data_IF_717588578158
#
_entry.id   IF_717588578158
#
_cell.length_a   1.000
_cell.length_b   1.000
_cell.length_c   1.000
_cell.angle_alpha   90.00
_cell.angle_beta   90.00
_cell.angle_gamma   90.00
#
_symmetry.space_group_name_H-M   'P 1'
#
loop_
_entity.id
_entity.type
_entity.pdbx_description
1 polymer ?
#
# COMPACT_ATOMS: atom_id res chain seq x y z
N UNK A 1 -5.93 25.56 -9.48
CA UNK A 1 -6.41 24.31 -9.67
C UNK A 1 -4.99 23.64 -10.38
N UNK A 2 -4.12 23.30 -9.92
CA UNK A 2 -3.11 22.59 -10.64
C UNK A 2 -4.07 21.68 -11.67
N UNK A 3 -3.77 20.78 -13.19
CA UNK A 3 -4.80 20.02 -13.75
C UNK A 3 -3.94 18.45 -13.36
N UNK A 4 -4.12 17.70 -11.78
CA UNK A 4 -3.92 16.87 -11.55
C UNK A 4 -4.77 15.72 -12.68
N UNK A 5 -4.09 15.05 -13.27
CA UNK A 5 -4.58 14.44 -14.22
C UNK A 5 -3.51 12.65 -14.33
N UNK A 6 -3.01 12.13 -13.43
CA UNK A 6 -2.46 10.89 -13.18
C UNK A 6 -3.34 9.74 -13.41
N UNK A 7 -4.28 10.11 -12.53
CA UNK A 7 -5.74 8.74 -13.07
C UNK A 7 -6.12 8.58 -14.24
N UNK A 8 -6.54 10.33 -14.82
CA UNK A 8 -7.28 9.84 -16.18
C UNK A 8 -5.96 9.31 -17.56
N UNK A 9 -4.55 9.98 -17.29
CA UNK A 9 -3.48 9.82 -17.83
C UNK A 9 -3.55 7.83 -17.58
N UNK A 10 -3.40 7.07 -16.47
CA UNK A 10 -3.69 5.82 -16.16
C UNK A 10 -4.46 5.22 -16.56
N UNK A 11 -6.30 6.10 -17.01
CA UNK A 11 -7.56 5.52 -17.49
C UNK A 11 -7.02 4.89 -18.52
N UNK A 12 -5.92 5.48 -19.13
CA UNK A 12 -5.55 4.39 -21.26
C UNK A 12 -5.22 3.55 -20.93
N UNK A 13 -4.64 2.55 -19.84
CA UNK A 13 -3.75 1.52 -19.63
C UNK A 13 -4.35 0.59 -18.88
N UNK A 14 -5.72 0.99 -17.51
CA UNK A 14 -6.29 0.15 -17.14
C UNK A 14 -7.90 0.05 -17.57
N UNK A 15 -8.48 0.83 -18.15
CA UNK A 15 -9.72 0.24 -19.03
C UNK A 15 -9.55 -0.04 -19.88
N UNK A 16 -9.11 -1.52 -19.99
CA UNK A 16 -9.31 -2.24 -21.10
C UNK A 16 -10.41 -3.78 -20.73
N UNK A 17 -11.18 -4.24 -21.40
CA UNK A 17 -12.35 -5.01 -20.85
C UNK A 17 -12.17 -6.50 -20.24
N UNK A 18 -10.95 -6.92 -21.09
CA UNK A 18 -10.11 -8.07 -20.10
C UNK A 18 -10.05 -7.96 -19.07
N UNK A 19 -9.16 -6.63 -18.67
CA UNK A 19 -8.26 -6.17 -17.46
C UNK A 19 -9.64 -5.85 -16.05
N UNK A 20 -10.65 -4.73 -17.06
CA UNK A 20 -11.68 -4.75 -16.04
C UNK A 20 -12.59 -5.48 -15.38
N UNK A 21 -12.97 -7.37 -16.59
CA UNK A 21 -13.90 -7.60 -16.15
C UNK A 21 -13.02 -8.75 -15.25
N UNK A 22 -11.96 -9.18 -15.20
CA UNK A 22 -11.50 -10.36 -14.48
C UNK A 22 -10.35 -10.30 -13.79
N UNK A 23 -9.71 -8.88 -13.79
CA UNK A 23 -8.58 -8.70 -12.54
C UNK A 23 -8.52 -8.67 -11.61
N UNK A 24 -9.71 -7.66 -11.07
CA UNK A 24 -10.07 -7.45 -9.95
C UNK A 24 -9.17 -6.65 -9.55
N UNK A 25 -8.57 -5.10 -10.04
CA UNK A 25 -7.30 -4.65 -9.60
C UNK A 25 -7.67 -3.88 -8.53
N UNK A 26 -6.34 -3.62 -8.00
CA UNK A 26 -6.39 -2.92 -6.62
C UNK A 26 -6.43 -1.93 -7.03
N UNK A 27 -6.91 -1.01 -5.81
CA UNK A 27 -7.48 0.75 -6.37
C UNK A 27 -6.09 1.14 -6.74
N UNK A 28 -6.12 2.40 -7.61
CA UNK A 28 -5.19 3.56 -7.82
C UNK A 28 -4.43 3.66 -6.73
N UNK A 29 -3.21 4.14 -6.86
CA UNK A 29 -2.15 4.45 -5.73
C UNK A 29 -2.11 6.14 -5.77
N UNK A 30 -3.48 6.54 -5.89
CA UNK A 30 -3.46 8.19 -5.63
C UNK A 30 -2.45 8.68 -5.23
N UNK A 31 -2.63 8.45 -3.59
CA UNK A 31 -2.31 9.22 -2.75
C UNK A 31 -0.35 9.72 -3.03
N UNK A 32 0.00 8.61 -3.39
CA UNK A 32 1.57 8.26 -3.95
C UNK A 32 1.82 8.84 -4.87
N UNK A 33 1.16 8.86 -6.11
CA UNK A 33 0.79 9.50 -7.17
C UNK A 33 1.00 10.87 -7.17
N UNK A 34 0.22 11.70 -6.25
CA UNK A 34 0.11 13.06 -5.69
C UNK A 34 1.18 13.10 -5.15
N UNK A 35 1.97 12.58 -4.21
CA UNK A 35 3.09 12.91 -3.07
C UNK A 35 4.24 13.17 -3.91
N UNK A 36 4.48 11.77 -5.08
CA UNK A 36 5.62 12.11 -5.72
C UNK A 36 5.76 13.44 -6.99
N UNK A 37 4.67 13.35 -7.50
CA UNK A 37 4.34 14.38 -8.55
C UNK A 37 4.69 15.48 -7.59
N UNK A 38 3.94 16.21 -6.86
CA UNK A 38 4.25 17.34 -5.75
C UNK A 38 5.92 17.28 -5.72
N UNK A 39 6.68 16.43 -5.36
CA UNK A 39 7.66 17.00 -4.81
C UNK A 39 8.83 16.54 -5.78
N UNK A 40 8.53 16.42 -7.16
CA UNK A 40 8.88 16.76 -8.32
C UNK A 40 8.98 17.51 -9.05
N UNK A 41 7.71 18.35 -8.93
CA UNK A 41 7.69 19.33 -9.38
C UNK A 41 8.47 20.64 -8.59
N UNK A 42 8.93 20.47 -6.95
CA UNK A 42 9.99 21.42 -6.72
C UNK A 42 10.69 21.01 -6.59
N UNK A 43 11.22 20.06 -7.50
CA UNK A 43 12.91 19.64 -7.49
C UNK A 43 13.93 20.21 -8.30
N UNK A 44 14.92 18.90 -9.09
CA UNK A 44 15.70 19.82 -10.42
C UNK A 44 14.90 20.26 -11.51
N UNK A 45 15.12 21.52 -11.94
CA UNK A 45 13.96 21.83 -12.99
C UNK A 45 14.34 20.45 -14.03
N UNK A 46 13.63 20.59 -14.76
CA UNK A 46 13.09 19.63 -16.15
C UNK A 46 12.64 18.20 -16.31
N UNK A 47 12.26 18.04 -14.97
CA UNK A 47 11.96 16.07 -14.70
C UNK A 47 10.60 16.45 -15.26
N UNK A 48 10.36 15.13 -15.89
CA UNK A 48 8.79 15.14 -16.53
C UNK A 48 7.55 14.49 -15.25
N UNK A 49 7.46 15.40 -14.46
CA UNK A 49 6.68 14.89 -13.53
C UNK A 49 5.44 13.75 -13.75
N UNK A 50 5.14 13.98 -14.31
CA UNK A 50 3.47 13.34 -14.99
C UNK A 50 4.14 11.91 -15.43
N UNK A 51 5.13 11.93 -16.29
CA UNK A 51 5.69 11.06 -16.35
C UNK A 51 6.15 9.56 -15.23
N UNK A 52 7.12 10.55 -14.22
CA UNK A 52 7.23 9.71 -13.26
C UNK A 52 6.13 9.01 -13.13
N UNK A 53 5.37 9.90 -12.12
CA UNK A 53 4.31 9.67 -11.25
C UNK A 53 3.35 8.92 -12.11
N UNK A 54 2.99 8.80 -13.25
CA UNK A 54 2.40 7.91 -13.99
C UNK A 54 3.11 6.04 -14.02
N UNK A 55 4.58 6.43 -14.39
CA UNK A 55 5.23 4.85 -14.48
C UNK A 55 5.19 4.28 -12.90
N UNK A 56 5.46 5.28 -12.10
CA UNK A 56 5.50 4.29 -11.12
C UNK A 56 4.56 4.14 -10.78
N UNK A 57 2.81 4.96 -10.86
CA UNK A 57 1.25 4.19 -10.56
C UNK A 57 1.37 2.76 -11.29
N UNK A 58 1.75 3.16 -12.44
CA UNK A 58 1.75 1.71 -13.28
C UNK A 58 2.32 0.12 -12.41
N UNK A 59 3.82 0.85 -11.93
CA UNK A 59 4.35 -0.39 -11.81
C UNK A 59 3.56 -1.03 -10.32
N UNK A 60 3.35 0.57 -9.39
CA UNK A 60 3.07 -0.24 -8.40
C UNK A 60 1.23 -0.98 -8.65
N UNK A 61 0.10 -0.75 -9.38
CA UNK A 61 -0.82 -1.16 -9.91
C UNK A 61 -0.32 -2.65 -10.56
N UNK A 62 1.32 -2.89 -11.00
CA UNK A 62 1.50 -4.56 -11.38
C UNK A 62 1.86 -5.29 -10.16
N UNK A 63 2.64 -4.19 -9.65
CA UNK A 63 3.01 -5.12 -8.17
C UNK A 63 2.02 -5.47 -7.21
N UNK A 64 0.84 -4.89 -6.82
CA UNK A 64 -0.07 -4.95 -6.52
C UNK A 64 -1.09 -5.83 -6.60
N UNK A 65 -1.39 -5.98 -7.81
CA UNK A 65 -1.99 -6.93 -8.84
C UNK A 65 -1.38 -8.42 -8.87
N UNK A 66 0.03 -8.51 -8.93
CA UNK A 66 1.01 -9.76 -8.35
C UNK A 66 0.69 -10.30 -6.94
N UNK A 67 0.93 -9.38 -6.23
CA UNK A 67 0.54 -9.29 -4.44
C UNK A 67 -0.85 -10.36 -4.35
N UNK A 68 -2.14 -9.90 -4.53
CA UNK A 68 -3.24 -10.39 -5.16
C UNK A 68 -3.47 -11.92 -5.69
N UNK A 69 -2.30 -12.47 -6.30
CA UNK A 69 -2.27 -13.63 -6.76
C UNK A 69 -2.06 -14.66 -5.83
N UNK A 70 -3.52 -15.16 -5.31
CA UNK A 70 -3.54 -16.23 -4.19
C UNK A 70 -2.30 -17.63 -4.36
N UNK A 71 -2.08 -17.92 -3.25
CA UNK A 71 -0.87 -18.89 -3.04
C UNK A 71 -1.53 -20.22 -2.68
N UNK A 72 -2.70 -20.24 -2.42
CA UNK A 72 -3.44 -21.61 -1.94
C UNK A 72 -3.57 -22.49 -3.27
N UNK A 73 -2.69 -23.57 -2.75
CA UNK A 73 -3.05 -25.36 -3.67
C UNK A 73 -4.47 -26.20 -3.71
N UNK A 74 -4.91 -25.74 -4.78
CA UNK A 74 -5.82 -26.99 -4.66
C UNK A 74 -7.03 -26.89 -5.95
N UNK A 75 -7.85 -27.74 -6.54
CA UNK A 75 -8.91 -27.92 -7.39
C UNK A 75 -9.73 -26.77 -7.49
N UNK A 76 -9.25 -25.52 -7.94
CA UNK A 76 -10.11 -24.31 -8.59
C UNK A 76 -10.88 -24.81 -9.59
N UNK A 77 -11.99 -24.06 -8.94
CA UNK A 77 -13.06 -24.19 -10.56
C UNK A 77 -12.48 -23.03 -11.90
N UNK A 78 -12.73 -23.73 -13.18
CA UNK A 78 -12.22 -22.90 -14.47
C UNK A 78 -12.33 -20.94 -13.96
N UNK A 79 -13.59 -20.60 -13.42
CA UNK A 79 -13.37 -19.15 -13.37
C UNK A 79 -11.99 -18.57 -12.61
N UNK A 80 -11.81 -19.08 -11.33
CA UNK A 80 -11.19 -18.66 -10.57
C UNK A 80 -9.55 -18.80 -11.31
N UNK A 81 -9.61 -19.88 -11.45
CA UNK A 81 -7.93 -20.04 -12.47
C UNK A 81 -7.86 -19.06 -13.61
N UNK A 82 -9.02 -18.72 -14.05
CA UNK A 82 -8.84 -17.88 -15.77
C UNK A 82 -8.63 -16.45 -14.82
N UNK A 83 -9.38 -16.13 -13.78
CA UNK A 83 -8.99 -14.82 -13.39
C UNK A 83 -7.52 -14.64 -12.63
N UNK A 84 -7.37 -15.75 -12.18
CA UNK A 84 -6.09 -16.15 -11.65
C UNK A 84 -4.79 -15.44 -12.85
N UNK A 85 -4.93 -16.25 -13.64
CA UNK A 85 -3.75 -15.72 -14.48
C UNK A 85 -4.44 -14.95 -15.31
N UNK A 86 -5.45 -14.14 -15.38
CA UNK A 86 -5.66 -12.62 -16.14
C UNK A 86 -4.89 -11.41 -14.97
N UNK A 87 -5.20 -12.12 -13.63
CA UNK A 87 -4.10 -10.87 -12.71
C UNK A 87 -2.47 -11.16 -13.28
N UNK A 88 -2.20 -12.27 -13.05
CA UNK A 88 -0.85 -12.06 -13.36
C UNK A 88 -0.33 -11.61 -15.03
N UNK A 89 -1.60 -12.07 -16.16
CA UNK A 89 -1.29 -10.75 -17.34
C UNK A 89 -1.14 -9.64 -16.72
N UNK A 90 -2.03 -9.59 -16.53
CA UNK A 90 -2.64 -7.49 -15.96
C UNK A 90 -1.58 -7.07 -15.60
N UNK A 91 -0.80 -7.33 -14.81
CA UNK A 91 0.34 -7.09 -13.45
C UNK A 91 1.68 -7.22 -14.57
N UNK A 92 1.76 -8.28 -15.41
CA UNK A 92 2.86 -8.04 -16.21
C UNK A 92 2.89 -7.35 -17.36
N UNK A 93 1.26 -6.35 -17.67
CA UNK A 93 0.87 -5.65 -18.63
C UNK A 93 1.39 -4.56 -17.87
N UNK A 94 0.63 -4.30 -17.28
CA UNK A 94 1.45 -2.83 -16.10
C UNK A 94 2.99 -2.76 -16.44
N UNK A 95 3.59 -3.64 -15.38
CA UNK A 95 5.44 -3.53 -15.59
C UNK A 95 5.27 -2.84 -17.05
N UNK A 96 5.40 -4.21 -18.39
CA UNK A 96 5.55 -3.51 -19.40
C UNK A 96 5.37 -2.42 -19.60
N UNK A 97 4.32 -1.54 -19.74
CA UNK A 97 3.98 -0.30 -19.83
C UNK A 97 4.18 0.76 -18.99
N UNK A 98 5.13 0.70 -17.54
CA UNK A 98 5.73 1.45 -17.13
C UNK A 98 7.51 1.78 -17.85
N UNK A 99 8.10 0.60 -18.21
CA UNK A 99 9.02 0.20 -18.92
C UNK A 99 9.20 1.13 -20.50
N UNK A 100 8.19 0.66 -20.88
CA UNK A 100 7.34 1.53 -22.23
C UNK A 100 7.52 3.01 -22.20
N UNK A 101 6.97 3.20 -21.40
CA UNK A 101 7.14 5.06 -21.16
C UNK A 101 7.85 5.51 -20.70
N UNK A 102 9.19 5.16 -20.00
CA UNK A 102 10.09 5.87 -19.29
C UNK A 102 11.12 5.40 -20.57
N UNK A 103 11.19 4.51 -21.33
CA UNK A 103 11.99 4.12 -22.32
C UNK A 103 11.66 5.10 -23.73
N UNK A 104 10.66 5.72 -23.90
CA UNK A 104 10.66 6.50 -25.02
C UNK A 104 10.45 7.76 -24.11
N UNK A 105 10.81 8.15 -23.28
CA UNK A 105 11.23 8.94 -23.02
C UNK A 105 12.95 9.09 -22.54
N UNK A 106 13.74 8.29 -23.08
CA UNK A 106 14.95 8.24 -22.66
C UNK A 106 15.15 7.89 -21.16
N UNK A 107 14.32 7.76 -20.18
CA UNK A 107 15.21 7.92 -18.97
C UNK A 107 15.13 6.62 -18.47
N UNK A 108 16.27 5.87 -19.44
CA UNK A 108 16.87 5.01 -18.56
C UNK A 108 16.99 4.75 -17.56
N UNK A 109 18.01 5.79 -16.68
CA UNK A 109 18.33 5.62 -15.11
C UNK A 109 17.27 5.64 -14.28
N UNK A 110 15.71 6.06 -14.27
CA UNK A 110 14.66 5.47 -14.24
C UNK A 110 14.36 4.29 -14.06
N UNK A 111 14.39 4.04 -15.52
CA UNK A 111 14.03 2.50 -15.31
C UNK A 111 14.86 1.55 -14.91
N UNK A 112 16.57 2.02 -14.33
CA UNK A 112 17.01 0.84 -13.57
C UNK A 112 16.78 0.94 -11.97
N UNK A 113 16.51 2.23 -11.55
CA UNK A 113 16.10 2.07 -10.20
C UNK A 113 15.00 1.69 -9.75
N UNK A 114 14.16 1.81 -10.51
CA UNK A 114 12.39 1.33 -10.51
C UNK A 114 12.61 -0.37 -10.97
N UNK A 115 13.52 -1.01 -11.70
CA UNK A 115 13.96 -1.99 -11.46
C UNK A 115 14.83 -2.71 -10.05
N UNK A 116 15.71 -1.87 -9.59
CA UNK A 116 16.51 -2.23 -8.56
C UNK A 116 15.83 -2.08 -7.22
N UNK A 117 14.58 -1.31 -7.15
CA UNK A 117 13.54 -0.90 -5.80
C UNK A 117 12.68 -2.22 -6.25
N UNK A 118 12.48 -3.07 -7.19
CA UNK A 118 11.47 -3.87 -7.44
C UNK A 118 11.90 -4.71 -7.06
N UNK A 119 13.41 -5.41 -7.48
CA UNK A 119 14.36 -6.37 -7.04
C UNK A 119 14.37 -6.30 -4.91
N UNK A 120 14.44 -4.97 -4.84
CA UNK A 120 14.52 -5.11 -3.22
C UNK A 120 13.56 -5.18 -2.88
N UNK A 121 12.14 -4.37 -2.94
CA UNK A 121 11.25 -4.68 -2.65
C UNK A 121 10.23 -6.63 -2.61
N UNK A 122 11.08 -7.24 -3.91
CA UNK A 122 10.68 -9.03 -4.00
C UNK A 122 11.54 -9.67 -2.74
N UNK A 123 12.51 -8.96 -2.95
CA UNK A 123 13.57 -9.47 -1.56
C UNK A 123 12.90 -9.43 0.27
N UNK A 124 12.81 -8.25 0.15
CA UNK A 124 12.02 -7.91 1.60
C UNK A 124 10.97 -9.01 1.76
N UNK A 125 9.86 -8.94 0.63
CA UNK A 125 8.78 -9.50 0.60
C UNK A 125 8.89 -11.16 0.87
N UNK A 126 9.66 -11.53 0.53
CA UNK A 126 10.52 -13.07 0.36
C UNK A 126 10.61 -13.35 1.76
N UNK A 127 11.62 -12.27 2.30
CA UNK A 127 12.04 -12.02 3.94
C UNK A 127 10.67 -12.31 4.86
N UNK A 128 10.20 -11.38 4.73
CA UNK A 128 9.04 -11.22 5.98
C UNK A 128 8.10 -12.51 5.51
N UNK A 129 7.65 -13.50 4.48
CA UNK A 129 7.00 -14.43 4.27
C UNK A 129 8.16 -15.49 5.17
N UNK A 130 9.24 -15.61 4.96
CA UNK A 130 10.04 -16.01 5.97
C UNK A 130 9.82 -16.73 7.13
N UNK A 131 9.55 -14.81 7.86
CA UNK A 131 9.51 -14.60 9.29
C UNK A 131 8.00 -15.13 10.11
N UNK A 132 6.85 -15.06 8.81
CA UNK A 132 5.88 -15.22 8.96
C UNK A 132 5.41 -16.96 9.32
N UNK A 133 5.89 -17.48 7.87
CA UNK A 133 6.10 -18.90 7.99
C UNK A 133 6.80 -19.54 8.84
N UNK A 134 7.72 -19.59 9.44
CA UNK A 134 8.34 -19.42 11.16
C UNK A 134 7.81 -19.67 12.65
N UNK A 135 6.63 -18.57 12.60
CA UNK A 135 6.17 -18.21 13.29
C UNK A 135 7.12 -17.05 14.20
N UNK A 136 7.99 -16.23 13.60
CA UNK A 136 8.83 -15.78 14.39
C UNK A 136 8.99 -13.93 13.88
N UNK A 137 7.49 -13.24 14.03
CA UNK A 137 7.60 -11.74 14.03
C UNK A 137 6.24 -11.56 15.20
N UNK A 138 6.80 -10.63 15.56
CA UNK A 138 5.57 -9.64 15.99
C UNK A 138 4.49 -8.92 15.75
N UNK A 139 3.68 -8.20 16.17
CA UNK A 139 2.71 -7.37 15.78
C UNK A 139 3.32 -6.33 15.11
N UNK A 140 3.73 -5.58 15.69
CA UNK A 140 4.46 -4.30 15.34
C UNK A 140 5.83 -4.37 14.19
N UNK A 141 6.79 -5.39 14.69
CA UNK A 141 7.54 -5.73 13.30
C UNK A 141 7.01 -5.88 12.39
N UNK A 142 5.84 -6.79 12.15
CA UNK A 142 5.19 -6.62 11.03
C UNK A 142 4.54 -5.61 10.47
N UNK A 143 3.97 -4.85 11.06
CA UNK A 143 3.46 -3.52 10.36
C UNK A 143 4.94 -2.71 9.76
N UNK A 144 5.88 -2.70 10.41
CA UNK A 144 7.36 -2.06 10.29
C UNK A 144 7.69 -2.79 8.70
N UNK A 145 7.83 -3.92 8.66
CA UNK A 145 8.59 -4.35 7.46
C UNK A 145 7.73 -4.29 6.53
N UNK A 146 6.29 -4.36 6.52
CA UNK A 146 4.94 -4.14 5.69
C UNK A 146 5.38 -2.71 5.26
N UNK A 147 5.14 -1.93 6.03
CA UNK A 147 5.52 -0.44 5.86
C UNK A 147 6.75 -0.13 4.95
N UNK A 148 7.95 -0.61 5.39
CA UNK A 148 9.02 -0.85 4.71
C UNK A 148 9.26 -1.37 3.36
N UNK A 149 8.61 -1.96 2.44
CA UNK A 149 8.19 -2.84 1.64
C UNK A 149 7.35 -1.83 0.56
N UNK A 150 6.41 -1.20 1.44
CA UNK A 150 5.34 -0.45 0.58
C UNK A 150 5.89 0.97 0.24
N UNK A 151 6.90 1.26 1.26
CA UNK A 151 7.91 2.59 0.65
C UNK A 151 8.98 2.29 0.00
N UNK A 152 9.20 1.06 -0.47
CA UNK A 152 10.52 1.07 -0.88
C UNK A 152 10.64 1.59 -2.78
N UNK A 153 9.61 1.82 -3.70
CA UNK A 153 9.36 2.11 -4.80
C UNK A 153 9.76 3.91 -4.98
N UNK A 154 8.94 4.32 -3.84
CA UNK A 154 8.98 5.91 -3.64
C UNK A 154 10.10 6.27 -3.24
N UNK A 155 10.93 5.85 -2.07
CA UNK A 155 12.41 5.55 -1.66
C UNK A 155 13.43 5.86 -3.15
N UNK A 156 12.95 5.18 -4.26
CA UNK A 156 14.00 4.75 -5.39
C UNK A 156 14.24 6.56 -6.01
N UNK A 157 12.90 7.13 -5.80
CA UNK A 157 13.00 9.20 -6.54
C UNK A 157 14.10 9.74 -5.76
N UNK A 158 14.43 9.10 -4.46
CA UNK A 158 15.12 10.22 -3.40
C UNK A 158 15.84 10.95 -4.36
N UNK A 159 17.20 10.48 -5.34
CA UNK A 159 18.01 11.13 -5.85
C UNK A 159 17.74 12.57 -6.78
N UNK A 160 16.03 12.20 -7.40
CA UNK A 160 16.17 12.92 -8.11
C UNK A 160 15.11 14.28 -7.57
N UNK A 161 14.76 14.09 -6.76
CA UNK A 161 14.37 15.34 -5.67
C UNK A 161 15.76 16.58 -5.39
N UNK A 162 15.40 17.18 -5.11
CA UNK A 162 16.25 18.53 -4.50
C UNK A 162 17.08 18.32 -3.42
N UNK A 163 18.40 18.07 -2.95
CA UNK A 163 18.71 17.64 -1.30
C UNK A 163 18.20 18.27 -0.44
N UNK A 164 17.64 19.31 -0.35
CA UNK A 164 16.88 20.24 0.20
C UNK A 164 15.49 19.30 0.87
N UNK A 165 14.86 18.56 -0.23
CA UNK A 165 13.41 17.96 0.03
C UNK A 165 14.05 16.33 0.63
N UNK A 166 15.29 15.76 0.41
CA UNK A 166 15.38 14.64 0.61
C UNK A 166 14.88 13.71 1.94
N UNK A 167 15.09 14.79 3.12
CA UNK A 167 15.16 14.41 4.20
C UNK A 167 13.40 14.37 4.57
N UNK A 168 12.79 15.54 3.94
CA UNK A 168 11.49 15.53 4.33
C UNK A 168 10.73 14.40 3.37
N UNK A 169 11.06 14.11 2.10
CA UNK A 169 10.81 13.23 1.54
C UNK A 169 10.88 11.82 1.87
N UNK A 170 12.05 11.37 2.66
CA UNK A 170 11.98 10.21 3.51
C UNK A 170 11.43 10.12 4.06
N UNK A 171 10.78 10.46 5.47
CA UNK A 171 10.05 10.44 5.87
C UNK A 171 8.61 11.02 6.06
N UNK A 172 8.29 11.50 5.25
CA UNK A 172 6.60 11.35 4.50
C UNK A 172 6.80 10.00 3.61
N UNK A 173 7.67 10.00 2.86
CA UNK A 173 7.87 8.39 2.42
C UNK A 173 7.00 7.54 3.50
N UNK A 174 7.89 6.95 4.33
CA UNK A 174 7.87 6.28 5.85
C UNK A 174 6.64 6.31 6.09
N UNK A 175 6.07 7.82 6.51
CA UNK A 175 4.70 7.69 7.06
C UNK A 175 3.26 7.20 6.53
N UNK A 176 3.29 7.70 5.06
CA UNK A 176 2.52 7.55 4.23
C UNK A 176 2.18 5.91 4.36
N UNK A 177 3.30 5.40 3.97
CA UNK A 177 3.22 3.64 3.93
C UNK A 177 2.70 2.87 4.94
N UNK A 178 3.21 3.72 6.18
CA UNK A 178 2.70 3.43 7.30
C UNK A 178 1.10 3.42 7.60
N UNK A 179 0.79 4.50 7.28
CA UNK A 179 -0.55 4.74 7.18
C UNK A 179 -1.30 3.99 6.30
N UNK A 180 -1.00 4.09 4.78
CA UNK A 180 -1.32 2.34 4.22
C UNK A 180 -1.72 0.97 4.73
N UNK A 181 0.20 0.68 5.15
CA UNK A 181 -0.55 -0.68 6.09
C UNK A 181 -1.62 -0.80 7.18
N UNK A 182 -1.32 0.40 7.94
CA UNK A 182 -2.61 0.08 9.21
C UNK A 182 -4.14 0.36 8.73
N UNK A 183 -3.98 1.20 7.44
CA UNK A 183 -5.27 1.48 6.79
C UNK A 183 -6.00 -0.36 6.07
N UNK A 184 -5.34 -1.17 5.84
CA UNK A 184 -5.01 -2.18 5.09
C UNK A 184 -5.46 -3.26 6.11
N UNK A 185 -4.66 -3.03 7.31
CA UNK A 185 -4.56 -3.88 8.49
C UNK A 185 -6.44 -3.78 8.72
N UNK A 186 -6.65 -2.69 9.53
CA UNK A 186 -8.20 -1.69 9.41
C UNK A 186 -9.48 -2.63 8.62
N UNK A 187 -8.95 -2.79 7.62
CA UNK A 187 -9.92 -3.58 5.98
C UNK A 187 -9.77 -5.30 6.99
N UNK A 188 -8.82 -5.71 7.13
CA UNK A 188 -8.16 -7.24 7.20
C UNK A 188 -8.76 -7.27 8.40
N UNK A 189 -8.99 -6.69 9.53
CA UNK A 189 -10.13 -6.56 11.27
C UNK A 189 -11.55 -6.76 10.42
N UNK A 190 -11.98 -6.08 9.65
CA UNK A 190 -13.52 -6.34 9.17
C UNK A 190 -13.96 -7.46 8.09
N UNK A 191 -12.29 -8.26 7.40
CA UNK A 191 -13.31 -9.33 6.69
C UNK A 191 -12.12 -10.50 7.40
N UNK A 192 -12.92 -10.82 7.69
CA UNK A 192 -12.96 -13.04 8.34
C UNK A 192 -11.73 -13.46 7.39
N UNK A 193 -11.52 -13.84 6.10
CA UNK A 193 -10.79 -14.26 5.05
C UNK A 193 -9.36 -13.68 5.49
N UNK A 194 -9.20 -12.44 6.09
CA UNK A 194 -8.28 -11.43 5.80
C UNK A 194 -7.73 -11.32 6.75
N UNK A 195 -8.09 -11.95 7.96
CA UNK A 195 -7.89 -11.99 9.36
C UNK A 195 -6.31 -13.17 9.80
N UNK A 196 -6.08 -14.18 8.74
CA UNK A 196 -4.88 -14.81 9.26
C UNK A 196 -3.55 -14.09 8.79
N UNK A 197 -2.52 -14.33 9.50
CA UNK A 197 -1.46 -13.43 9.39
C UNK A 197 -1.55 -11.89 8.52
N UNK A 198 -2.27 -11.24 9.62
CA UNK A 198 -2.88 -9.97 9.55
C UNK A 198 -1.86 -9.56 11.00
N UNK A 199 -1.89 -7.89 11.19
CA UNK A 199 -1.55 -7.14 12.70
C UNK A 199 -2.32 -8.16 13.49
N UNK A 200 -3.85 -8.27 13.11
CA UNK A 200 -4.44 -8.39 14.67
C UNK A 200 -3.97 -9.87 14.85
N UNK A 201 -4.26 -11.19 13.63
CA UNK A 201 -3.59 -12.24 14.07
C UNK A 201 -1.95 -12.45 14.90
N UNK A 202 -1.20 -11.63 14.60
CA UNK A 202 -0.03 -11.82 14.91
C UNK A 202 0.07 -11.10 16.75
N UNK A 203 -0.69 -10.07 16.91
CA UNK A 203 -1.33 -9.57 18.20
C UNK A 203 -1.37 -10.64 19.14
N UNK A 204 -2.93 -11.10 18.60
CA UNK A 204 -2.93 -12.65 19.45
C UNK A 204 -2.26 -13.68 19.72
N UNK A 205 -1.51 -14.36 18.55
CA UNK A 205 -0.34 -14.79 19.10
C UNK A 205 1.09 -14.26 19.90
N UNK A 206 1.64 -12.88 19.71
CA UNK A 206 2.19 -12.46 20.50
C UNK A 206 1.72 -12.15 22.08
N UNK A 207 0.50 -11.38 22.39
CA UNK A 207 0.08 -11.01 23.52
C UNK A 207 -1.27 -12.14 23.97
N UNK A 208 -1.54 -12.81 23.76
CA UNK A 208 -2.52 -13.86 23.96
C UNK A 208 -2.26 -14.80 24.77
N UNK A 209 -3.24 -15.32 25.30
CA UNK A 209 -3.43 -16.50 27.04
C UNK A 209 -2.79 -17.48 26.31
N UNK A 210 -2.27 -18.68 26.52
CA UNK A 210 -1.73 -20.03 25.59
C UNK A 210 -2.94 -20.78 24.97
N UNK A 211 -4.14 -20.44 25.96
CA UNK A 211 -5.41 -21.32 25.73
C UNK A 211 -5.75 -20.90 24.17
N UNK A 212 -5.75 -19.02 23.90
CA UNK A 212 -6.73 -18.31 23.09
C UNK A 212 -4.88 -18.63 21.65
N UNK A 213 -3.65 -18.71 21.97
CA UNK A 213 -3.21 -19.22 20.77
C UNK A 213 -2.99 -20.13 20.24
N UNK A 214 -2.96 -21.54 21.10
CA UNK A 214 -3.67 -22.52 20.90
C UNK A 214 -4.49 -22.61 19.55
N UNK A 215 -5.31 -22.37 20.66
CA UNK A 215 -6.90 -22.29 19.39
C UNK A 215 -6.86 -21.45 18.44
N UNK A 216 -6.49 -20.24 17.64
CA UNK A 216 -5.83 -19.45 17.01
C UNK A 216 -5.14 -20.46 15.68
N UNK A 217 -4.11 -21.09 16.19
CA UNK A 217 -3.16 -22.17 15.73
C UNK A 217 -3.86 -23.16 14.94
N UNK A 218 -5.13 -23.48 15.83
CA UNK A 218 -5.58 -24.91 15.61
C UNK A 218 -7.20 -24.77 14.88
N UNK A 219 -7.88 -23.83 15.08
CA UNK A 219 -9.04 -23.33 14.07
C UNK A 219 -8.67 -23.04 12.91
N UNK A 220 -8.14 -22.44 12.72
CA UNK A 220 -7.27 -21.83 11.22
C UNK A 220 -8.14 -20.85 11.20
N UNK A 221 -8.91 -20.14 10.23
CA UNK A 221 -9.51 -19.49 9.96
C UNK A 221 -11.09 -19.56 10.58
N UNK A 222 -11.49 -19.60 12.01
CA UNK A 222 -12.40 -19.22 12.72
C UNK A 222 -12.48 -18.05 12.82
N UNK A 223 -14.15 -17.78 13.43
CA UNK A 223 -14.42 -16.52 13.36
C UNK A 223 -13.29 -15.36 13.91
N UNK A 224 -12.61 -14.21 13.46
CA UNK A 224 -11.87 -13.35 13.95
C UNK A 224 -12.76 -12.38 15.02
N UNK A 225 -14.50 -12.26 15.05
CA UNK A 225 -14.70 -11.56 15.90
C UNK A 225 -14.64 -11.72 17.42
N UNK A 226 -14.50 -13.31 17.94
CA UNK A 226 -14.20 -13.36 19.23
C UNK A 226 -12.76 -12.65 19.59
N UNK A 227 -11.65 -12.81 18.57
CA UNK A 227 -10.26 -12.27 19.12
C UNK A 227 -10.26 -11.05 18.86
N UNK A 228 -10.65 -9.83 18.12
CA UNK A 228 -11.16 -8.74 18.19
C UNK A 228 -12.05 -8.33 19.22
N UNK A 229 -13.08 -8.94 19.56
CA UNK A 229 -13.86 -8.35 20.60
C UNK A 229 -12.95 -8.63 22.06
N UNK A 230 -12.32 -9.75 22.35
CA UNK A 230 -11.58 -10.26 23.50
C UNK A 230 -10.55 -9.16 23.90
N UNK A 231 -9.41 -9.30 22.60
CA UNK A 231 -8.25 -8.29 23.01
C UNK A 231 -8.44 -7.18 22.29
N UNK A 232 -9.54 -6.28 21.91
CA UNK A 232 -9.89 -4.78 21.69
C UNK A 232 -9.16 -4.52 20.43
N UNK A 233 -9.03 -5.57 19.61
CA UNK A 233 -8.00 -4.71 18.59
C UNK A 233 -8.31 -4.09 17.57
N UNK A 234 -9.55 -3.86 17.25
CA UNK A 234 -10.59 -2.25 16.59
C UNK A 234 -9.92 -1.11 17.24
N UNK A 235 -9.93 -1.21 18.45
CA UNK A 235 -9.66 0.36 19.27
C UNK A 235 -8.01 0.69 19.30
N UNK A 236 -7.22 -0.51 19.45
CA UNK A 236 -5.43 -0.30 19.35
C UNK A 236 -5.85 -0.30 17.65
N UNK A 237 -5.90 -0.13 16.76
CA UNK A 237 -5.64 -0.20 15.48
C UNK A 237 -6.37 0.98 15.17
N UNK A 238 -6.83 1.64 16.32
CA UNK A 238 -7.68 2.79 15.64
C UNK A 238 -6.51 3.80 16.58
N UNK A 239 -5.96 4.00 17.44
CA UNK A 239 -4.87 4.63 18.29
C UNK A 239 -3.82 4.72 17.73
N UNK A 240 -3.11 3.66 16.93
CA UNK A 240 -2.01 3.46 15.79
C UNK A 240 -2.52 4.54 15.03
N UNK A 241 -3.40 4.17 14.22
CA UNK A 241 -4.32 5.03 12.94
C UNK A 241 -3.92 6.22 13.33
N UNK A 242 -4.25 6.73 14.34
CA UNK A 242 -4.48 8.09 14.56
C UNK A 242 -3.19 8.77 14.79
N UNK A 243 -2.30 8.40 16.02
CA UNK A 243 -1.09 8.20 15.88
C UNK A 243 -0.10 8.58 14.61
N UNK A 244 -0.33 7.34 13.47
CA UNK A 244 0.42 7.39 12.57
C UNK A 244 -0.04 8.74 11.62
N UNK A 245 -1.07 8.99 11.78
CA UNK A 245 -2.00 10.28 11.00
C UNK A 245 -1.41 11.58 11.53
N UNK A 246 -1.36 11.62 12.79
CA UNK A 246 -1.18 12.91 13.57
C UNK A 246 0.90 12.90 13.28
N UNK A 247 1.44 12.16 13.00
CA UNK A 247 2.63 11.71 12.58
C UNK A 247 3.21 12.29 11.58
N UNK A 248 2.34 12.13 10.61
CA UNK A 248 2.07 12.33 8.97
C UNK A 248 1.81 13.93 8.96
N UNK A 249 0.65 14.22 9.49
CA UNK A 249 -0.11 15.72 9.63
C UNK A 249 1.32 16.97 10.35
N UNK A 250 2.12 16.36 11.41
CA UNK A 250 3.21 17.05 11.51
C UNK A 250 4.21 16.94 10.54
N UNK A 251 4.54 16.11 9.90
CA UNK A 251 5.77 16.06 9.25
C UNK A 251 5.84 16.78 7.84
N UNK A 252 4.29 16.95 7.67
CA UNK A 252 4.33 17.56 5.79
C UNK A 252 3.78 18.88 6.58
N UNK A 253 2.98 19.38 7.80
CA UNK A 253 3.24 20.75 8.05
C UNK A 253 4.54 21.76 8.19
N UNK A 254 5.81 21.10 8.51
CA UNK A 254 7.06 21.42 8.62
C UNK A 254 7.80 21.90 6.99
N UNK A 255 6.97 21.21 6.04
CA UNK A 255 7.92 21.30 4.54
C UNK A 255 7.47 22.86 3.76
N UNK A 256 8.40 22.99 3.49
CA UNK A 256 9.15 24.00 2.69
C UNK A 256 9.32 23.43 0.74
N UNK A 257 8.46 24.31 0.07
CA UNK A 257 7.31 25.43 0.28
C UNK A 257 5.84 24.94 0.75
N UNK A 258 5.13 25.76 1.27
CA UNK A 258 3.96 25.57 0.99
C UNK A 258 3.07 24.32 0.49
N UNK A 259 3.46 24.81 -0.68
CA UNK A 259 2.29 24.22 -1.94
C UNK A 259 2.05 22.70 -1.27
N UNK A 260 3.40 22.27 -1.19
CA UNK A 260 3.97 20.91 -0.80
C UNK A 260 2.74 20.36 0.93
N UNK A 261 3.13 21.18 1.86
CA UNK A 261 2.84 20.88 3.20
C UNK A 261 0.92 20.87 2.87
N UNK A 262 0.58 21.86 1.99
CA UNK A 262 -1.06 21.81 1.48
C UNK A 262 -1.61 20.63 0.68
N UNK A 263 -0.57 20.16 -0.23
CA UNK A 263 -0.51 18.83 -0.90
C UNK A 263 -0.52 17.65 0.06
N UNK A 264 0.34 17.43 1.12
CA UNK A 264 0.53 16.53 2.09
C UNK A 264 -0.45 16.36 2.26
N UNK A 265 -1.74 17.56 3.10
CA UNK A 265 -1.99 17.44 4.35
C UNK A 265 -3.56 17.21 3.29
N UNK A 266 -4.12 17.16 2.28
CA UNK A 266 -5.04 17.26 1.34
C UNK A 266 -4.55 15.74 0.91
N UNK A 267 -3.48 14.79 0.99
CA UNK A 267 -3.62 13.69 0.89
C UNK A 267 -4.14 12.61 1.93
N UNK A 268 -3.43 13.48 3.29
CA UNK A 268 -3.83 12.33 4.08
C UNK A 268 -5.84 12.50 4.23
N UNK A 269 -5.81 13.77 4.66
CA UNK A 269 -7.24 13.72 4.38
C UNK A 269 -8.18 13.08 3.64
N UNK A 270 -8.16 13.00 2.29
CA UNK A 270 -8.71 12.00 1.12
C UNK A 270 -8.61 10.33 1.67
N UNK A 271 -7.06 9.92 2.14
CA UNK A 271 -6.97 8.57 2.87
C UNK A 271 -7.93 8.20 3.62
N UNK A 272 -7.88 8.72 4.89
CA UNK A 272 -8.37 8.83 6.08
C UNK A 272 -10.50 8.98 5.87
N UNK A 273 -11.10 9.57 4.79
CA UNK A 273 -12.13 10.26 4.67
C UNK A 273 -13.33 9.08 4.84
N UNK A 274 -12.92 7.61 3.92
CA UNK A 274 -13.57 6.48 3.49
C UNK A 274 -13.81 5.91 5.06
N UNK A 275 -13.00 5.93 5.99
CA UNK A 275 -12.39 5.52 7.16
C UNK A 275 -13.28 6.11 8.42
N UNK A 276 -13.33 7.77 8.11
CA UNK A 276 -14.42 8.26 8.92
C UNK A 276 -15.76 7.91 8.64
N UNK A 277 -15.95 8.04 7.23
CA UNK A 277 -17.66 8.04 6.85
C UNK A 277 -18.23 5.97 7.28
N UNK A 278 -17.16 5.32 7.21
CA UNK A 278 -17.51 3.90 7.97
C UNK A 278 -17.71 3.75 9.12
N UNK A 279 -17.02 4.99 10.29
CA UNK A 279 -17.14 5.22 11.76
C UNK A 279 -18.65 5.67 12.16
N UNK A 280 -19.21 6.61 11.13
CA UNK A 280 -20.16 7.35 11.15
C UNK A 280 -21.40 6.65 11.20
N UNK A 281 -21.34 5.73 10.15
CA UNK A 281 -22.54 5.13 9.42
C UNK A 281 -22.66 3.70 10.90
N UNK A 282 -21.71 3.62 11.51
CA UNK A 282 -22.09 2.53 12.52
C UNK A 282 -22.37 2.84 14.11
N UNK A 283 -22.21 4.17 13.99
CA UNK A 283 -22.39 4.82 14.88
C UNK A 283 -23.99 5.26 14.83
N UNK A 284 -24.66 5.20 13.62
CA UNK A 284 -26.18 5.80 13.33
C UNK A 284 -27.17 4.91 13.71
N UNK A 285 -26.52 3.40 13.43
CA UNK A 285 -27.74 2.06 13.11
C UNK A 285 -28.05 1.85 14.83
N UNK A 286 -27.14 2.37 15.60
CA UNK A 286 -27.67 2.33 16.59
C UNK A 286 -28.72 2.77 17.87
N UNK A 287 -29.77 3.38 17.10
CA UNK A 287 -30.56 3.98 17.79
C UNK A 287 -32.24 2.84 17.34
#
# INVERSE_FOLDING_TARGET
MTDYRIPDLAGKYTKHDMIERFADLPPFPDARARLLSCFLKHGADGEPQELHALASSLVQLGLDTHDRVDTESGDRGMRQMRQRQLRVLAGDYFSSRFYQLLAGAGRIETIRRLSEAICESNRLKTELYLLMKRGRIGAEEYVERQSRIRGVLLHSYSSLLDERLRPAWARLVDALAQLETLLEEKRALAGAAAFACSWGWWHVLEHGEQRDRRLLEQAGEGDPGIWIEKYGLTALLADKLGESAARFGRLASDIVPAALAEEAAAIVHALLAPAAAAAAGTAGESR
#
